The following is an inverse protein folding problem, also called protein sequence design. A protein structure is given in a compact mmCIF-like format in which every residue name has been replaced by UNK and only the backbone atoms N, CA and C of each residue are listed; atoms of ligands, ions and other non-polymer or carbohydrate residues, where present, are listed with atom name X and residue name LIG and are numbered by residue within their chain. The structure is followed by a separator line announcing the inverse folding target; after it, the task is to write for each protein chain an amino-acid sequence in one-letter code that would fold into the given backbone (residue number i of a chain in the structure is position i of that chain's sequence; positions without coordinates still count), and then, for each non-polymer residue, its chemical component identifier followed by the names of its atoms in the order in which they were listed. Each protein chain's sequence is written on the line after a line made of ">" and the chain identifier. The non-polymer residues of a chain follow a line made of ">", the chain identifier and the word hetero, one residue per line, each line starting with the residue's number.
data_IF_325039208077
#
_entry.id   IF_325039208077
#
_cell.length_a   1.000
_cell.length_b   1.000
_cell.length_c   1.000
_cell.angle_alpha   90.00
_cell.angle_beta   90.00
_cell.angle_gamma   90.00
#
_symmetry.space_group_name_H-M   'P 1'
#
loop_
_entity.id
_entity.type
_entity.pdbx_description
1 polymer ?
#
# COMPACT_ATOMS: atom_id res chain seq x y z
N UNK A 1 -6.09 6.38 2.50
CA UNK A 1 -6.93 6.06 1.59
C UNK A 1 -7.87 7.24 1.61
N UNK A 2 -8.71 7.78 0.16
CA UNK A 2 -9.48 8.31 0.32
C UNK A 2 -10.79 8.17 0.45
N UNK A 3 -11.38 6.85 0.61
CA UNK A 3 -12.39 6.33 1.90
C UNK A 3 -12.42 6.61 3.19
N UNK A 4 -11.07 6.49 3.57
CA UNK A 4 -10.83 6.62 4.98
C UNK A 4 -10.85 7.99 5.43
N UNK A 5 -10.34 9.24 4.43
CA UNK A 5 -10.43 9.98 4.75
C UNK A 5 -11.66 10.99 5.22
N UNK A 6 -12.62 10.19 3.96
CA UNK A 6 -14.46 10.64 3.59
C UNK A 6 -14.86 10.24 5.58
N UNK A 7 -14.56 8.66 5.55
CA UNK A 7 -14.97 8.36 7.27
C UNK A 7 -14.85 9.08 8.39
N UNK A 8 -13.14 9.69 8.22
CA UNK A 8 -13.58 10.90 9.29
C UNK A 8 -13.88 12.36 9.03
N UNK A 9 -13.49 12.73 7.97
CA UNK A 9 -14.49 13.65 7.69
C UNK A 9 -16.01 14.41 8.17
N UNK A 10 -16.87 13.11 7.67
CA UNK A 10 -17.73 13.24 8.03
C UNK A 10 -18.44 12.10 9.27
N UNK A 11 -17.92 11.98 10.08
CA UNK A 11 -17.49 11.20 11.14
C UNK A 11 -18.78 9.95 10.93
N UNK A 12 -17.79 8.96 10.27
CA UNK A 12 -18.48 7.54 9.71
C UNK A 12 -18.24 6.57 10.95
N UNK A 13 -19.50 5.99 11.68
CA UNK A 13 -19.55 5.01 12.31
C UNK A 13 -19.28 4.02 12.11
N UNK A 14 -18.05 3.20 12.97
CA UNK A 14 -17.45 2.28 12.57
C UNK A 14 -18.44 0.52 11.99
N UNK A 15 -19.69 0.77 11.98
CA UNK A 15 -20.66 -0.03 12.18
C UNK A 15 -21.03 -0.22 10.60
N UNK A 16 -20.76 1.23 10.03
CA UNK A 16 -21.81 1.74 8.78
C UNK A 16 -20.16 1.62 7.38
N UNK A 17 -18.93 1.71 8.02
CA UNK A 17 -17.80 2.01 7.13
C UNK A 17 -17.68 0.45 6.14
N UNK A 18 -18.07 -0.75 6.18
CA UNK A 18 -17.60 -1.64 5.52
C UNK A 18 -18.43 -1.47 4.34
N UNK A 19 -20.38 -1.16 4.97
CA UNK A 19 -20.98 -1.10 4.02
C UNK A 19 -21.11 0.20 2.73
N UNK A 20 -20.61 1.11 3.29
CA UNK A 20 -20.44 2.58 2.72
C UNK A 20 -19.41 2.44 1.70
N UNK A 21 -17.42 1.34 2.38
CA UNK A 21 -16.98 0.82 0.91
C UNK A 21 -17.49 0.22 0.23
N UNK A 22 -18.20 -0.86 0.56
CA UNK A 22 -18.94 -1.87 -0.57
C UNK A 22 -19.33 -1.10 -1.32
N UNK A 23 -19.94 0.20 -1.30
CA UNK A 23 -20.96 0.58 -2.20
C UNK A 23 -20.54 1.48 -3.29
N UNK A 24 -19.04 1.60 -2.82
CA UNK A 24 -18.27 2.07 -3.58
C UNK A 24 -17.44 1.13 -4.79
N UNK A 25 -17.07 -0.33 -4.62
CA UNK A 25 -17.17 -0.75 -5.36
C UNK A 25 -17.63 -1.10 -6.53
N UNK A 26 -16.88 -1.72 -8.24
CA UNK A 26 -17.18 -1.89 -9.06
C UNK A 26 -16.86 -2.75 -9.72
N UNK A 27 -17.31 -3.49 -10.68
CA UNK A 27 -16.93 -4.40 -11.31
C UNK A 27 -16.41 -5.82 -10.55
N UNK A 28 -14.81 -6.04 -10.73
CA UNK A 28 -14.51 -7.24 -10.35
C UNK A 28 -14.28 -7.50 -8.72
N UNK A 29 -14.35 -5.92 -7.95
CA UNK A 29 -14.28 -5.80 -6.58
C UNK A 29 -15.74 -6.11 -6.15
N UNK A 30 -16.60 -5.45 -7.02
CA UNK A 30 -18.12 -5.80 -5.99
C UNK A 30 -17.99 -7.28 -6.50
N UNK A 31 -17.98 -7.78 -7.33
CA UNK A 31 -18.67 -9.88 -7.59
C UNK A 31 -17.60 -10.30 -6.20
N UNK A 32 -16.14 -9.59 -6.36
CA UNK A 32 -15.70 -10.62 -5.13
C UNK A 32 -16.36 -10.72 -3.59
N UNK A 33 -16.75 -9.14 -3.14
CA UNK A 33 -17.89 -8.48 -2.29
C UNK A 33 -19.07 -9.53 -1.94
N UNK A 34 -19.63 -9.14 -3.21
CA UNK A 34 -20.64 -10.43 -3.64
C UNK A 34 -20.53 -11.95 -2.97
N UNK A 35 -19.29 -12.40 -3.39
CA UNK A 35 -19.10 -14.03 -3.85
C UNK A 35 -18.55 -14.07 -1.89
N UNK A 36 -18.08 -13.28 -1.31
CA UNK A 36 -17.97 -13.25 0.26
C UNK A 36 -19.00 -12.88 1.12
N UNK A 37 -20.17 -12.39 0.54
CA UNK A 37 -21.60 -12.44 1.11
C UNK A 37 -22.23 -13.65 0.68
N UNK A 38 -22.24 -14.25 -0.08
CA UNK A 38 -22.59 -15.50 -0.24
C UNK A 38 -22.23 -16.79 0.14
N UNK A 39 -21.03 -16.73 0.79
CA UNK A 39 -20.21 -17.55 1.71
C UNK A 39 -21.01 -18.06 2.64
N UNK A 40 -21.63 -19.07 3.22
CA UNK A 40 -22.07 -19.16 4.54
C UNK A 40 -20.96 -19.39 6.08
N UNK A 41 -19.59 -19.72 5.50
CA UNK A 41 -18.88 -19.54 6.67
C UNK A 41 -18.50 -18.16 7.03
N UNK A 42 -18.88 -16.80 6.45
CA UNK A 42 -18.83 -15.67 6.28
C UNK A 42 -19.85 -14.77 7.23
N UNK A 43 -19.46 -14.42 8.52
CA UNK A 43 -20.03 -13.89 9.31
C UNK A 43 -20.15 -12.42 8.67
N UNK A 44 -20.71 -11.96 8.38
CA UNK A 44 -20.88 -10.44 7.45
C UNK A 44 -20.88 -9.24 8.74
N UNK A 45 -22.00 -9.65 9.58
CA UNK A 45 -22.18 -8.78 10.73
C UNK A 45 -21.14 -8.55 11.63
N UNK A 46 -19.99 -9.67 11.99
CA UNK A 46 -18.65 -9.55 12.45
C UNK A 46 -17.35 -9.13 11.44
N UNK A 47 -17.80 -8.68 10.61
CA UNK A 47 -16.53 -8.02 10.07
C UNK A 47 -16.30 -6.20 9.97
N UNK A 48 -14.87 -6.21 10.88
CA UNK A 48 -14.93 -4.87 11.29
C UNK A 48 -14.10 -4.28 10.04
N UNK A 49 -14.06 -2.83 10.24
CA UNK A 49 -13.60 -2.34 8.73
C UNK A 49 -12.53 -2.44 8.88
N UNK A 50 -11.22 -2.60 9.90
CA UNK A 50 -9.81 -3.44 9.97
C UNK A 50 -10.06 -4.74 9.31
N UNK A 51 -10.90 -6.05 9.68
CA UNK A 51 -11.21 -6.98 9.02
C UNK A 51 -11.42 -7.05 7.35
N UNK A 52 -12.25 -6.16 7.12
CA UNK A 52 -12.78 -5.63 5.59
C UNK A 52 -11.48 -5.59 4.47
N UNK A 53 -10.36 -4.47 5.70
CA UNK A 53 -9.00 -3.94 4.75
C UNK A 53 -8.07 -5.36 4.38
N UNK A 54 -8.12 -6.12 5.31
CA UNK A 54 -7.04 -7.10 5.57
C UNK A 54 -7.66 -8.13 4.13
N UNK A 55 -8.93 -8.89 4.43
CA UNK A 55 -9.51 -9.47 3.19
C UNK A 55 -8.78 -9.14 1.70
N UNK A 56 -9.75 -7.48 1.58
CA UNK A 56 -9.45 -7.12 0.77
C UNK A 56 -8.06 -6.96 -0.09
N UNK A 57 -6.98 -6.29 0.68
CA UNK A 57 -5.27 -6.82 0.87
C UNK A 57 -4.77 -8.26 0.16
N UNK A 58 -5.68 -8.67 1.08
CA UNK A 58 -5.51 -10.68 0.70
C UNK A 58 -5.89 -10.87 -0.25
N UNK A 59 -6.99 -10.76 -1.39
CA UNK A 59 -7.76 -10.97 -2.31
C UNK A 59 -7.02 -10.03 -3.59
N UNK A 60 -6.73 -8.50 -3.28
CA UNK A 60 -5.98 -8.47 -5.23
C UNK A 60 -4.66 -8.21 -4.49
N UNK A 61 -3.95 -8.01 -3.00
CA UNK A 61 -2.43 -8.51 -3.24
C UNK A 61 -2.23 -9.63 -2.43
N UNK A 62 -1.97 -11.08 -3.58
CA UNK A 62 -1.45 -11.93 -3.00
C UNK A 62 -0.44 -11.84 -3.17
N UNK A 63 0.80 -13.01 -1.79
CA UNK A 63 2.01 -13.08 -1.57
C UNK A 63 3.00 -12.77 -2.59
N UNK A 64 2.68 -13.47 -3.65
CA UNK A 64 3.63 -13.67 -4.98
C UNK A 64 3.86 -11.73 -5.44
N UNK A 65 2.53 -10.70 -5.52
CA UNK A 65 2.91 -9.73 -5.88
C UNK A 65 3.16 -8.69 -5.17
N UNK A 66 2.97 -9.05 -3.74
CA UNK A 66 3.37 -8.11 -2.65
C UNK A 66 5.26 -8.56 -2.42
N UNK A 67 5.68 -9.83 -2.58
CA UNK A 67 7.21 -9.92 -2.92
C UNK A 67 7.64 -8.88 -4.07
N UNK A 68 7.41 -9.27 -5.12
CA UNK A 68 7.33 -8.77 -6.67
C UNK A 68 7.70 -6.95 -6.26
N UNK A 69 6.08 -6.60 -5.49
CA UNK A 69 6.51 -4.91 -5.73
C UNK A 69 7.65 -4.78 -4.35
N UNK A 70 8.22 -5.53 -3.65
CA UNK A 70 8.95 -5.46 -2.25
C UNK A 70 10.42 -5.44 -3.12
N UNK A 71 10.30 -6.45 -4.53
CA UNK A 71 11.68 -6.55 -4.69
C UNK A 71 12.27 -5.43 -6.03
N UNK A 72 11.12 -5.01 -6.70
CA UNK A 72 11.48 -3.85 -6.95
C UNK A 72 11.13 -2.62 -6.72
N UNK A 73 10.75 -2.18 -5.30
CA UNK A 73 11.60 -1.28 -4.60
C UNK A 73 13.40 -1.65 -4.13
N UNK A 74 13.11 -2.55 -3.60
CA UNK A 74 14.94 -3.16 -3.27
C UNK A 74 15.71 -2.81 -4.77
N UNK A 75 15.34 -3.40 -6.06
CA UNK A 75 15.96 -3.01 -6.96
C UNK A 75 16.02 -1.76 -7.52
N UNK A 76 14.99 -0.59 -6.71
CA UNK A 76 15.28 0.44 -7.29
C UNK A 76 16.27 1.11 -7.36
N UNK A 77 16.79 1.74 -8.45
CA UNK A 77 17.72 2.82 -8.75
C UNK A 77 17.68 4.17 -9.00
N UNK A 78 18.70 5.05 -9.00
CA UNK A 78 18.73 6.20 -8.99
C UNK A 78 18.69 6.10 -10.88
N UNK A 79 19.82 5.45 -11.39
CA UNK A 79 19.94 5.85 -13.03
C UNK A 79 20.35 7.54 -13.06
N UNK A 80 20.33 7.42 -14.55
CA UNK A 80 20.51 8.41 -14.75
C UNK A 80 19.43 10.17 -14.26
N UNK A 81 18.86 9.62 -13.29
CA UNK A 81 17.94 10.27 -13.03
C UNK A 81 18.03 11.62 -11.81
N UNK A 82 17.62 13.22 -12.11
CA UNK A 82 18.10 13.60 -10.62
C UNK A 82 17.67 13.46 -8.96
N UNK A 83 17.97 13.37 -8.00
CA UNK A 83 17.34 12.75 -7.45
C UNK A 83 16.06 13.25 -6.70
N UNK A 84 16.37 13.86 -6.86
CA UNK A 84 14.26 14.75 -6.60
C UNK A 84 12.81 13.83 -7.15
N UNK A 85 13.22 13.30 -8.49
CA UNK A 85 12.48 12.13 -9.13
C UNK A 85 12.58 10.92 -8.79
N UNK A 86 13.92 10.25 -8.27
CA UNK A 86 14.27 9.18 -7.67
C UNK A 86 13.21 9.00 -6.36
N UNK A 87 13.68 10.08 -5.51
CA UNK A 87 12.30 10.31 -4.35
C UNK A 87 11.19 10.22 -4.22
N UNK A 88 10.57 10.81 -5.25
CA UNK A 88 9.28 10.68 -5.85
C UNK A 88 8.91 9.31 -6.32
N UNK A 89 9.67 8.47 -7.19
CA UNK A 89 8.95 7.45 -7.20
C UNK A 89 9.75 6.35 -6.49
N UNK A 90 10.69 6.33 -5.51
CA UNK A 90 10.37 5.53 -4.29
C UNK A 90 9.79 5.83 -3.42
N UNK A 91 9.26 7.05 -2.94
CA UNK A 91 7.95 7.39 -2.24
C UNK A 91 6.70 6.63 -3.14
N UNK A 92 6.11 6.79 -4.38
CA UNK A 92 5.30 6.63 -4.62
C UNK A 92 5.33 5.05 -4.54
N UNK A 93 6.52 4.02 -4.61
CA UNK A 93 6.20 2.55 -4.25
C UNK A 93 5.80 2.01 -3.40
N UNK A 94 6.38 3.45 -1.67
CA UNK A 94 6.34 3.00 -0.85
C UNK A 94 4.90 2.96 -0.07
N UNK A 95 4.19 3.59 -1.10
CA UNK A 95 2.52 4.07 -0.88
C UNK A 95 1.49 2.92 -1.29
N UNK A 96 2.11 2.39 -3.03
CA UNK A 96 1.90 1.27 -3.46
C UNK A 96 1.18 -0.12 -2.17
N UNK A 97 2.20 -0.10 -1.25
CA UNK A 97 2.90 -1.50 -0.57
C UNK A 97 2.03 -1.07 0.97
N UNK A 98 0.22 -0.68 0.86
CA UNK A 98 0.12 -0.16 2.68
C UNK A 98 0.69 -1.74 3.64
N UNK A 99 0.78 -2.59 3.22
CA UNK A 99 0.63 -3.87 3.54
C UNK A 99 1.89 -4.43 4.19
N UNK A 100 3.05 -3.51 3.94
CA UNK A 100 4.42 -4.15 4.66
C UNK A 100 4.56 -2.54 5.66
N UNK A 101 4.81 -3.17 6.81
CA UNK A 101 5.38 -2.38 7.91
C UNK A 101 6.93 -1.81 7.72
N UNK A 102 7.30 -1.01 7.26
CA UNK A 102 8.95 -0.57 7.17
C UNK A 102 9.22 0.45 8.08
N UNK A 103 10.28 0.55 8.81
CA UNK A 103 10.49 1.15 9.66
C UNK A 103 11.77 2.70 9.18
N UNK A 104 11.86 3.42 9.70
CA UNK A 104 12.71 4.60 9.03
C UNK A 104 14.21 4.59 8.87
N UNK A 105 14.75 3.04 9.46
CA UNK A 105 16.01 2.75 9.50
C UNK A 105 16.20 1.82 7.71
N UNK A 106 15.14 1.04 7.92
CA UNK A 106 14.45 0.06 6.32
C UNK A 106 14.75 1.12 5.18
N UNK A 107 13.78 1.62 5.48
CA UNK A 107 13.22 3.22 4.28
C UNK A 107 15.09 3.49 4.26
N UNK A 108 15.35 3.83 5.18
CA UNK A 108 17.09 4.82 4.71
C UNK A 108 17.61 3.94 4.10
N UNK A 109 18.05 2.82 4.61
CA UNK A 109 19.10 1.57 3.85
C UNK A 109 18.90 1.65 2.06
N UNK A 110 17.41 1.07 2.01
CA UNK A 110 16.96 0.88 0.97
C UNK A 110 17.31 2.02 -0.03
N UNK A 111 17.15 3.25 0.27
CA UNK A 111 17.17 4.75 -0.41
C UNK A 111 18.46 4.87 -0.77
N UNK A 112 19.45 4.71 0.39
CA UNK A 112 20.65 4.77 -0.16
C UNK A 112 21.56 3.89 -0.78
N UNK A 113 20.51 2.54 -0.52
CA UNK A 113 21.34 1.72 -2.12
C UNK A 113 20.90 2.20 -3.50
N UNK A 114 19.94 2.56 -3.60
CA UNK A 114 19.56 3.09 -4.85
C UNK A 114 20.06 3.77 -5.10
N UNK A 115 20.33 5.31 -4.36
CA UNK A 115 21.46 6.22 -4.97
C UNK A 115 22.95 6.00 -5.77
N UNK A 116 22.89 7.08 -6.55
CA UNK A 116 24.34 6.74 -7.41
C UNK A 116 25.80 6.95 -6.45
N UNK A 117 26.75 6.47 -6.66
CA UNK A 117 27.54 6.51 -5.93
C UNK A 117 27.95 7.65 -5.90
N UNK A 118 28.44 8.52 -7.01
CA UNK A 118 29.11 9.80 -7.18
C UNK A 118 28.14 10.69 -6.05
N UNK A 119 27.13 10.79 -5.86
CA UNK A 119 26.53 11.80 -4.67
C UNK A 119 27.27 11.87 -3.45
N UNK A 120 27.77 10.58 -2.92
CA UNK A 120 28.34 10.66 -1.79
C UNK A 120 29.56 10.78 -2.10
N UNK A 121 30.70 10.61 -3.39
CA UNK A 121 32.04 11.30 -3.40
C UNK A 121 32.00 13.13 -3.77
N UNK A 122 30.97 13.57 -3.60
CA UNK A 122 31.12 15.63 -3.53
C UNK A 122 31.46 15.64 -2.14
N UNK A 123 30.74 14.62 -1.05
CA UNK A 123 31.33 14.80 0.21
C UNK A 123 32.39 14.05 0.73
N UNK A 124 33.10 13.82 0.34
CA UNK A 124 34.50 12.90 0.48
C UNK A 124 35.83 13.78 0.18
N UNK A 125 35.51 15.04 -0.74
CA UNK A 125 36.75 15.95 -0.63
C UNK A 125 36.43 17.44 -0.74
N UNK A 126 35.73 17.64 0.55
CA UNK A 126 35.87 18.57 1.67
C UNK A 126 35.99 18.56 2.36
#
# INVERSE_FOLDING_TARGET
>A
MHIEKLFRDTLVEERDQVWLATHHLDGEAYRWWLDLQENPSTDLAAISWKKFKELLLTHYFPTSVKRKMEQDLRNLRQGDRPVAEFQREFSRLLHCMPFVVWDDEDKARIFKRGLRPSIFLVCAIL
#
